data_IF_276056354855
#
_entry.id   IF_276056354855
#
_cell.length_a   1.000
_cell.length_b   1.000
_cell.length_c   1.000
_cell.angle_alpha   90.00
_cell.angle_beta   90.00
_cell.angle_gamma   90.00
#
_symmetry.space_group_name_H-M   'P 1'
#
loop_
_entity.id
_entity.type
_entity.pdbx_description
1 polymer ?
#
# COMPACT_ATOMS: atom_id res chain seq x y z
N UNK A 1 -28.61 0.32 -38.47
CA UNK A 1 -28.45 0.96 -37.27
C UNK A 1 -27.62 -0.18 -36.23
N UNK A 2 -26.31 -1.25 -36.37
CA UNK A 2 -26.33 -2.30 -35.63
C UNK A 2 -25.42 -1.71 -33.85
N UNK A 3 -26.51 -2.07 -32.87
CA UNK A 3 -26.48 -1.95 -31.95
C UNK A 3 -25.19 -2.38 -31.67
N UNK A 4 -24.11 -2.24 -31.55
CA UNK A 4 -22.90 -1.97 -30.91
C UNK A 4 -22.85 -2.25 -28.87
N UNK A 5 -23.80 -3.54 -28.62
CA UNK A 5 -23.36 -3.84 -27.08
C UNK A 5 -22.35 -4.16 -26.98
N UNK A 6 -21.30 -3.14 -26.37
CA UNK A 6 -19.82 -3.76 -26.39
C UNK A 6 -20.06 -4.26 -25.15
N UNK A 7 -19.79 -5.75 -25.24
CA UNK A 7 -19.91 -7.05 -24.39
C UNK A 7 -19.39 -6.07 -23.04
N UNK A 8 -19.87 -6.23 -21.50
CA UNK A 8 -19.35 -5.52 -20.59
C UNK A 8 -18.06 -6.74 -20.20
N UNK A 9 -17.23 -6.27 -19.77
CA UNK A 9 -15.90 -7.28 -19.72
C UNK A 9 -16.19 -7.60 -18.01
N UNK A 10 -16.54 -8.63 -17.56
CA UNK A 10 -16.38 -9.13 -16.46
C UNK A 10 -15.33 -9.51 -15.11
N UNK A 11 -14.92 -8.58 -14.51
CA UNK A 11 -13.51 -8.99 -13.74
C UNK A 11 -13.81 -9.23 -12.22
N UNK A 12 -13.26 -10.32 -12.23
CA UNK A 12 -13.03 -10.70 -10.24
C UNK A 12 -11.96 -10.39 -9.91
N UNK A 13 -11.92 -9.95 -8.94
CA UNK A 13 -10.97 -9.59 -7.80
C UNK A 13 -11.25 -10.28 -6.79
N UNK A 14 -10.07 -10.85 -6.37
CA UNK A 14 -9.88 -11.76 -5.27
C UNK A 14 -8.31 -11.56 -4.16
N UNK A 15 -8.58 -11.65 -3.30
CA UNK A 15 -7.29 -11.56 -2.46
C UNK A 15 -7.11 -9.52 -1.59
N UNK A 16 -8.23 -9.95 -1.22
CA UNK A 16 -8.39 -8.41 -0.36
C UNK A 16 -9.35 -8.75 0.57
N UNK A 17 -9.23 -7.54 1.83
CA UNK A 17 -10.54 -8.03 2.65
C UNK A 17 -11.81 -7.62 2.22
N UNK A 18 -11.51 -6.82 1.40
CA UNK A 18 -13.16 -6.07 0.60
C UNK A 18 -13.02 -4.77 0.64
N UNK A 19 -14.02 -3.82 0.25
CA UNK A 19 -14.57 -2.44 -0.31
C UNK A 19 -15.96 -2.89 0.60
N UNK A 20 -16.23 -1.60 1.33
CA UNK A 20 -15.55 -0.02 1.19
C UNK A 20 -13.66 -0.16 2.15
N UNK A 21 -12.89 0.31 1.44
CA UNK A 21 -11.38 0.15 1.92
C UNK A 21 -11.55 0.85 3.54
N UNK A 22 -10.55 -0.15 4.66
CA UNK A 22 -10.58 0.47 5.84
C UNK A 22 -9.12 0.46 6.00
N UNK A 23 -7.96 -0.35 5.33
CA UNK A 23 -6.67 -0.33 5.82
C UNK A 23 -6.31 -1.43 5.23
N UNK A 24 -5.09 -0.70 4.63
CA UNK A 24 -4.23 -1.86 3.55
C UNK A 24 -4.01 -1.25 2.11
N UNK A 25 -2.91 -1.37 1.62
CA UNK A 25 -2.65 -1.77 -0.19
C UNK A 25 -3.80 -1.73 -1.08
N UNK A 26 -3.70 -3.36 -0.59
CA UNK A 26 -4.88 -3.73 -1.62
C UNK A 26 -6.05 -2.91 -1.88
N UNK A 27 -6.97 -3.14 -0.33
CA UNK A 27 -8.18 -2.23 0.06
C UNK A 27 -7.90 -0.87 -0.69
N UNK A 28 -7.19 -0.31 -0.47
CA UNK A 28 -7.24 1.34 -1.17
C UNK A 28 -7.27 1.23 -2.75
N UNK A 29 -5.79 0.09 -2.98
CA UNK A 29 -6.02 0.02 -4.68
C UNK A 29 -7.69 -0.63 -5.21
N UNK A 30 -8.43 -1.74 -4.91
CA UNK A 30 -9.58 -2.17 -5.48
C UNK A 30 -10.56 -0.80 -5.07
N UNK A 31 -10.70 -0.26 -3.46
CA UNK A 31 -11.95 0.99 -3.63
C UNK A 31 -11.64 2.32 -4.75
N UNK A 32 -10.10 2.27 -5.46
CA UNK A 32 -9.92 3.15 -6.61
C UNK A 32 -10.44 2.25 -8.04
N UNK A 33 -9.86 1.36 -8.09
CA UNK A 33 -10.02 0.44 -8.75
C UNK A 33 -11.61 0.38 -9.34
N UNK A 34 -12.44 0.27 -8.72
CA UNK A 34 -13.93 -0.22 -8.90
C UNK A 34 -14.59 1.22 -9.22
N UNK A 35 -14.04 2.20 -9.16
CA UNK A 35 -14.84 3.68 -9.62
C UNK A 35 -15.53 3.00 -10.85
N UNK A 36 -16.82 3.59 -11.25
CA UNK A 36 -17.41 3.26 -12.42
C UNK A 36 -16.52 2.86 -13.85
N UNK A 37 -16.25 2.44 -14.31
CA UNK A 37 -15.73 2.27 -15.49
C UNK A 37 -16.93 2.10 -16.62
N UNK A 38 -17.42 2.34 -17.83
CA UNK A 38 -18.06 1.83 -18.61
C UNK A 38 -18.61 0.64 -19.34
N UNK A 39 -17.34 0.35 -19.20
CA UNK A 39 -16.97 -1.08 -20.00
C UNK A 39 -16.65 -1.87 -18.67
N UNK A 40 -16.41 -2.21 -17.64
CA UNK A 40 -16.01 -2.86 -16.67
C UNK A 40 -17.10 -3.03 -15.84
N UNK A 41 -17.92 -4.46 -15.69
CA UNK A 41 -18.61 -5.40 -14.35
C UNK A 41 -17.68 -5.66 -13.26
N UNK A 42 -17.22 -5.12 -11.94
CA UNK A 42 -16.76 -6.11 -11.40
C UNK A 42 -16.95 -6.59 -10.32
N UNK A 43 -16.60 -7.57 -9.51
CA UNK A 43 -17.47 -8.15 -8.68
C UNK A 43 -16.19 -8.43 -7.78
N UNK A 44 -16.03 -8.01 -6.48
CA UNK A 44 -15.34 -7.86 -5.69
C UNK A 44 -15.44 -9.13 -4.97
N UNK A 45 -14.60 -10.07 -4.16
CA UNK A 45 -14.93 -11.35 -3.52
C UNK A 45 -14.04 -10.55 -1.80
N UNK A 46 -15.13 -10.78 -0.44
CA UNK A 46 -14.54 -9.66 0.53
C UNK A 46 -14.84 -10.89 1.65
N UNK A 47 -14.09 -10.54 2.52
CA UNK A 47 -14.33 -11.30 3.77
C UNK A 47 -15.53 -10.91 4.95
N UNK A 48 -15.98 -11.67 5.11
CA UNK A 48 -17.18 -11.71 6.13
C UNK A 48 -17.20 -11.27 7.49
N UNK A 49 -15.24 -11.67 7.95
CA UNK A 49 -15.01 -11.81 9.25
C UNK A 49 -14.65 -10.42 9.39
N UNK A 50 -13.72 -9.80 8.18
CA UNK A 50 -13.09 -8.73 8.62
C UNK A 50 -13.78 -7.21 8.12
N UNK A 51 -15.06 -7.65 7.07
CA UNK A 51 -16.22 -6.53 7.23
C UNK A 51 -17.11 -6.17 8.37
N UNK A 52 -17.44 -5.25 8.51
CA UNK A 52 -18.49 -5.11 9.63
C UNK A 52 -19.76 -5.00 9.08
N UNK A 53 -20.03 -4.35 8.00
CA UNK A 53 -20.42 -4.15 7.07
C UNK A 53 -20.75 -4.68 5.74
N UNK A 54 -22.32 -5.44 5.39
CA UNK A 54 -22.04 -6.31 4.17
C UNK A 54 -22.93 -5.77 2.84
N UNK A 55 -22.63 -4.60 2.42
CA UNK A 55 -23.47 -4.21 1.45
C UNK A 55 -23.22 -5.34 -0.12
N UNK A 56 -24.46 -5.10 -0.73
CA UNK A 56 -24.02 -6.15 -1.82
C UNK A 56 -23.37 -5.49 -2.98
N UNK A 57 -23.39 -3.71 -3.17
CA UNK A 57 -22.82 -3.22 -4.03
C UNK A 57 -21.77 -1.63 -3.19
N UNK A 58 -20.60 -1.96 -4.12
CA UNK A 58 -19.82 -0.56 -3.34
C UNK A 58 -19.76 0.06 -4.82
N UNK A 59 -19.55 1.33 -5.24
CA UNK A 59 -18.98 2.04 -6.37
C UNK A 59 -19.71 1.26 -7.69
N UNK A 60 -20.79 0.57 -7.83
CA UNK A 60 -21.08 -0.02 -9.01
C UNK A 60 -20.16 -1.59 -8.90
N UNK A 61 -19.61 -1.78 -8.34
CA UNK A 61 -19.02 -3.41 -8.38
C UNK A 61 -19.94 -4.27 -7.36
N UNK A 62 -20.28 -5.41 -7.44
CA UNK A 62 -20.88 -6.35 -6.88
C UNK A 62 -19.97 -7.04 -5.60
N UNK A 63 -20.24 -6.97 -4.35
CA UNK A 63 -19.58 -8.00 -3.67
C UNK A 63 -20.24 -9.01 -2.87
N UNK A 64 -19.53 -10.01 -2.87
CA UNK A 64 -19.26 -11.62 -2.88
C UNK A 64 -18.79 -11.81 -1.24
N UNK A 65 -19.37 -12.21 -0.65
CA UNK A 65 -19.00 -12.73 1.09
C UNK A 65 -18.34 -14.15 0.87
N UNK A 66 -17.27 -14.22 1.41
CA UNK A 66 -16.52 -15.45 2.20
C UNK A 66 -16.53 -15.92 3.76
N UNK A 67 -17.19 -16.32 4.03
CA UNK A 67 -17.39 -16.48 5.50
C UNK A 67 -15.55 -16.63 6.27
N UNK A 68 -14.23 -16.38 5.98
CA UNK A 68 -13.18 -16.72 6.16
C UNK A 68 -12.39 -15.13 6.58
N UNK A 69 -11.26 -15.30 7.41
CA UNK A 69 -10.59 -13.88 7.22
C UNK A 69 -9.42 -13.94 5.69
N UNK A 70 -9.54 -12.80 5.45
CA UNK A 70 -8.13 -12.44 4.10
C UNK A 70 -7.12 -12.79 4.70
N UNK A 71 -6.71 -11.99 5.79
CA UNK A 71 -5.34 -12.08 6.63
C UNK A 71 -5.14 -13.51 7.43
N UNK A 72 -3.46 -13.96 7.72
CA UNK A 72 -3.04 -15.10 8.81
C UNK A 72 -3.12 -16.24 7.80
N UNK A 73 -3.43 -17.13 8.54
CA UNK A 73 -3.63 -18.21 7.95
C UNK A 73 -5.11 -18.67 7.15
N UNK A 74 -5.96 -17.88 7.81
CA UNK A 74 -7.29 -18.44 7.27
C UNK A 74 -7.09 -17.51 5.70
N UNK A 75 -6.23 -16.75 5.02
CA UNK A 75 -5.88 -16.19 4.17
C UNK A 75 -5.89 -17.41 2.62
N UNK A 76 -5.25 -18.36 3.19
CA UNK A 76 -5.07 -19.63 2.05
C UNK A 76 -6.50 -19.68 1.87
N UNK A 77 -7.44 -20.60 2.57
CA UNK A 77 -8.38 -21.36 2.31
C UNK A 77 -9.25 -20.17 1.83
N UNK A 78 -9.56 -18.87 2.25
CA UNK A 78 -9.90 -17.77 1.91
C UNK A 78 -10.07 -17.31 -0.03
N UNK A 79 -8.80 -17.23 -0.07
CA UNK A 79 -8.42 -16.75 -1.64
C UNK A 79 -8.95 -18.24 -2.10
N UNK A 80 -8.14 -19.53 -1.90
CA UNK A 80 -8.60 -20.32 -2.63
C UNK A 80 -10.46 -21.04 -3.14
N UNK A 81 -11.36 -20.72 -1.80
CA UNK A 81 -12.38 -20.60 -2.36
C UNK A 81 -13.10 -19.22 -2.89
N UNK A 82 -12.70 -18.37 -3.09
CA UNK A 82 -12.29 -17.11 -3.90
C UNK A 82 -12.50 -17.50 -5.09
N UNK A 83 -11.03 -18.13 -5.42
CA UNK A 83 -10.69 -18.60 -7.01
C UNK A 83 -11.70 -19.61 -7.53
N UNK A 84 -12.38 -20.46 -6.79
CA UNK A 84 -13.18 -21.81 -6.88
C UNK A 84 -14.16 -21.02 -7.14
N UNK A 85 -14.79 -19.87 -6.90
CA UNK A 85 -16.25 -19.33 -6.87
C UNK A 85 -15.88 -18.69 -8.05
N UNK A 86 -14.80 -18.37 -8.52
CA UNK A 86 -14.25 -17.19 -10.04
C UNK A 86 -13.80 -18.24 -11.20
N UNK A 87 -14.41 -19.57 -11.33
CA UNK A 87 -13.85 -20.13 -12.44
C UNK A 87 -14.79 -19.94 -13.38
N UNK A 88 -16.14 -19.41 -13.17
CA UNK A 88 -16.77 -19.19 -14.43
C UNK A 88 -17.58 -18.06 -14.12
N UNK A 89 -17.77 -17.25 -15.76
CA UNK A 89 -18.52 -16.07 -15.35
C UNK A 89 -17.86 -14.59 -15.35
N UNK A 90 -16.51 -15.22 -15.32
CA UNK A 90 -15.75 -13.48 -15.76
C UNK A 90 -14.93 -13.96 -16.39
N UNK A 91 -14.38 -12.76 -17.75
CA UNK A 91 -13.54 -12.78 -18.23
C UNK A 91 -11.94 -12.82 -17.86
N UNK A 92 -11.85 -12.00 -16.78
CA UNK A 92 -10.65 -11.87 -16.29
C UNK A 92 -10.84 -11.95 -14.50
N UNK A 93 -9.75 -12.69 -13.72
CA UNK A 93 -9.72 -12.45 -12.89
C UNK A 93 -8.29 -12.43 -12.33
N UNK A 94 -8.46 -10.59 -11.51
CA UNK A 94 -7.23 -10.12 -10.47
C UNK A 94 -7.45 -10.73 -9.31
N UNK A 95 -5.82 -11.19 -9.21
CA UNK A 95 -5.44 -12.01 -8.01
C UNK A 95 -4.34 -10.92 -7.48
N UNK A 96 -5.02 -10.43 -6.16
CA UNK A 96 -4.38 -9.82 -5.35
C UNK A 96 -3.29 -10.46 -4.01
N UNK A 97 -2.26 -10.14 -4.07
CA UNK A 97 -1.06 -11.49 -3.32
C UNK A 97 -1.34 -12.62 -4.11
N UNK A 98 -0.32 -13.54 -3.36
CA UNK A 98 -0.12 -15.07 -3.69
C UNK A 98 -0.48 -16.12 -2.92
N UNK A 99 -1.12 -15.63 -2.13
CA UNK A 99 -1.80 -16.94 -0.92
C UNK A 99 -2.68 -17.87 -1.75
N UNK A 100 -3.35 -17.81 -2.08
CA UNK A 100 -4.57 -18.92 -2.63
C UNK A 100 -4.02 -19.30 -4.38
N UNK A 101 -2.73 -18.74 -4.28
CA UNK A 101 -2.38 -19.12 -6.19
C UNK A 101 -1.86 -20.88 -6.55
N UNK A 102 -1.58 -21.68 -5.02
CA UNK A 102 -1.97 -22.92 -5.19
C UNK A 102 -2.50 -23.63 -5.73
N UNK A 103 -3.90 -22.94 -6.25
CA UNK A 103 -4.96 -23.31 -6.57
C UNK A 103 -5.03 -23.30 -8.45
N UNK A 104 -4.10 -22.05 -8.32
CA UNK A 104 -3.78 -21.80 -10.28
C UNK A 104 -4.02 -22.86 -11.14
N UNK A 105 -3.06 -23.97 -10.74
CA UNK A 105 -3.14 -25.05 -11.68
C UNK A 105 -4.38 -26.16 -12.20
N UNK A 106 -5.18 -25.92 -11.07
CA UNK A 106 -7.06 -26.80 -11.00
C UNK A 106 -7.55 -25.48 -11.64
N UNK A 107 -7.49 -24.28 -11.03
CA UNK A 107 -8.46 -23.21 -11.86
C UNK A 107 -8.13 -23.50 -13.36
N UNK A 108 -6.53 -22.77 -14.06
CA UNK A 108 -6.53 -23.62 -15.39
C UNK A 108 -7.03 -24.65 -16.16
N UNK A 109 -7.24 -25.85 -15.41
CA UNK A 109 -7.83 -26.45 -16.31
C UNK A 109 -9.43 -26.75 -16.44
N UNK A 110 -9.88 -25.47 -15.30
CA UNK A 110 -11.61 -25.65 -15.72
C UNK A 110 -11.59 -24.07 -16.24
N UNK A 111 -10.74 -23.03 -16.12
CA UNK A 111 -11.66 -21.91 -16.16
C UNK A 111 -10.84 -21.30 -17.49
N UNK A 112 -11.16 -20.72 -18.54
CA UNK A 112 -10.87 -20.00 -19.67
C UNK A 112 -10.66 -18.40 -19.30
N UNK A 113 -10.92 -17.95 -17.76
CA UNK A 113 -10.76 -16.43 -17.77
C UNK A 113 -8.94 -16.00 -17.87
N UNK A 114 -9.24 -14.48 -18.49
CA UNK A 114 -7.42 -14.12 -17.84
C UNK A 114 -7.47 -13.79 -16.73
N UNK A 115 -6.37 -14.52 -16.62
CA UNK A 115 -5.55 -14.04 -15.10
C UNK A 115 -4.07 -13.80 -15.03
N UNK A 116 -4.61 -12.32 -14.05
CA UNK A 116 -3.86 -10.96 -13.89
C UNK A 116 -3.75 -11.09 -11.97
N UNK A 117 -2.15 -11.30 -11.88
CA UNK A 117 -1.94 -11.64 -10.57
C UNK A 117 -0.59 -10.07 -10.37
N UNK A 118 -1.03 -9.55 -9.05
CA UNK A 118 -0.55 -8.49 -8.37
C UNK A 118 0.30 -9.34 -7.30
N UNK A 119 1.86 -9.69 -7.76
CA UNK A 119 2.41 -10.58 -6.74
C UNK A 119 2.67 -9.63 -5.69
N UNK A 120 2.31 -8.33 -5.07
CA UNK A 120 2.48 -7.55 -4.34
C UNK A 120 3.76 -7.49 -3.45
N UNK A 121 4.18 -6.74 -2.33
CA UNK A 121 6.14 -7.25 -2.07
C UNK A 121 6.52 -8.42 -2.00
N UNK A 122 7.47 -8.77 -1.76
CA UNK A 122 8.29 -9.95 -1.55
C UNK A 122 7.89 -10.73 0.03
N UNK A 123 6.64 -11.41 -0.14
CA UNK A 123 6.09 -11.81 1.62
C UNK A 123 7.27 -12.78 2.17
N UNK A 124 7.43 -13.86 1.52
CA UNK A 124 8.25 -14.81 2.09
C UNK A 124 9.50 -14.09 2.52
N UNK A 125 10.18 -12.77 2.34
CA UNK A 125 11.07 -12.54 2.91
C UNK A 125 10.76 -11.79 4.08
N UNK A 126 9.56 -11.30 4.60
CA UNK A 126 9.39 -10.59 5.69
C UNK A 126 9.39 -11.62 7.06
N UNK A 127 10.40 -11.11 8.02
CA UNK A 127 11.09 -11.08 9.51
C UNK A 127 9.74 -12.38 9.86
N UNK A 128 8.05 -11.83 9.78
CA UNK A 128 7.59 -12.42 10.52
C UNK A 128 6.89 -13.73 10.45
N UNK A 129 7.62 -14.53 9.40
CA UNK A 129 6.97 -15.73 8.99
C UNK A 129 8.24 -16.80 9.12
N UNK A 130 8.10 -17.81 9.89
CA UNK A 130 8.52 -19.00 9.98
C UNK A 130 8.69 -20.02 8.90
N UNK A 131 10.32 -20.77 9.19
CA UNK A 131 10.46 -21.24 7.46
C UNK A 131 9.84 -21.95 7.03
N UNK A 132 8.83 -22.95 6.97
CA UNK A 132 7.67 -23.55 6.18
C UNK A 132 6.63 -22.43 5.78
N UNK A 133 6.09 -21.31 6.77
CA UNK A 133 5.48 -20.62 5.84
C UNK A 133 6.17 -19.82 5.13
N UNK A 134 7.59 -19.38 5.19
CA UNK A 134 8.42 -18.59 4.29
C UNK A 134 8.51 -19.67 2.51
N UNK A 135 8.82 -21.11 2.64
CA UNK A 135 8.72 -22.24 2.00
C UNK A 135 7.18 -22.17 1.06
N UNK A 136 6.13 -22.13 1.77
CA UNK A 136 4.83 -22.38 1.24
C UNK A 136 4.81 -21.04 0.23
N UNK A 137 4.68 -19.95 0.86
CA UNK A 137 4.91 -18.84 0.19
C UNK A 137 5.96 -18.21 -1.27
N UNK A 138 6.94 -19.02 -0.82
CA UNK A 138 7.93 -19.03 -2.27
C UNK A 138 6.83 -20.40 -3.17
N UNK A 139 6.88 -21.24 -2.87
CA UNK A 139 6.00 -22.06 -3.86
C UNK A 139 5.22 -21.57 -4.40
N UNK A 140 4.30 -20.89 -3.69
CA UNK A 140 2.73 -20.07 -4.10
C UNK A 140 3.23 -18.74 -5.30
N UNK A 141 4.16 -18.03 -4.88
CA UNK A 141 4.95 -17.19 -5.78
C UNK A 141 4.93 -17.90 -7.08
N UNK A 142 5.90 -19.18 -6.74
CA UNK A 142 6.36 -19.80 -8.03
C UNK A 142 5.02 -20.10 -8.99
N UNK A 143 4.08 -20.85 -8.38
CA UNK A 143 2.85 -20.92 -9.20
C UNK A 143 2.06 -19.91 -9.28
N UNK A 144 2.16 -18.63 -8.81
CA UNK A 144 1.04 -17.57 -9.15
C UNK A 144 1.70 -17.21 -10.71
N UNK A 145 3.62 -17.04 -10.94
CA UNK A 145 4.01 -16.52 -11.67
C UNK A 145 4.25 -17.34 -13.13
N UNK A 146 4.27 -18.66 -12.43
CA UNK A 146 3.88 -19.33 -13.95
C UNK A 146 2.54 -19.59 -14.32
N UNK A 147 1.29 -19.48 -13.69
CA UNK A 147 0.08 -19.57 -14.54
C UNK A 147 -0.80 -18.59 -14.63
N UNK A 148 -0.26 -17.63 -14.21
CA UNK A 148 -1.03 -16.08 -14.41
C UNK A 148 -0.33 -15.99 -16.00
N UNK A 149 -1.24 -15.14 -16.54
CA UNK A 149 -1.08 -14.45 -17.72
C UNK A 149 -0.45 -13.18 -17.80
N UNK A 150 -0.98 -12.75 -16.75
CA UNK A 150 0.04 -11.46 -16.92
C UNK A 150 0.38 -11.33 -15.19
N UNK A 151 1.65 -10.88 -15.13
CA UNK A 151 1.81 -10.52 -13.77
C UNK A 151 1.90 -9.05 -13.53
N UNK A 152 1.45 -8.19 -12.28
CA UNK A 152 2.13 -6.87 -11.98
C UNK A 152 2.93 -7.20 -10.99
N UNK A 153 3.99 -6.14 -10.81
CA UNK A 153 4.75 -5.56 -9.93
C UNK A 153 4.45 -4.48 -9.62
N UNK A 154 4.31 -3.86 -8.05
CA UNK A 154 4.18 -2.69 -7.62
C UNK A 154 4.97 -1.67 -8.05
N UNK A 155 6.68 -2.45 -7.82
CA UNK A 155 7.96 -1.37 -7.79
C UNK A 155 8.50 -2.34 -8.93
N UNK A 156 9.80 -1.50 -9.43
CA UNK A 156 10.97 -1.87 -10.37
C UNK A 156 11.45 -2.69 -9.73
N UNK A 157 11.85 -3.04 -8.67
CA UNK A 157 12.97 -3.72 -7.98
C UNK A 157 12.29 -5.04 -7.47
N UNK A 158 10.74 -5.29 -7.75
CA UNK A 158 10.04 -6.65 -7.65
C UNK A 158 9.96 -6.71 -9.09
N UNK A 159 9.57 -6.23 -10.28
CA UNK A 159 9.89 -6.92 -11.51
C UNK A 159 11.00 -7.34 -12.12
N UNK A 160 12.12 -6.43 -11.56
CA UNK A 160 14.08 -7.35 -11.82
C UNK A 160 13.86 -8.65 -10.74
N UNK A 161 12.93 -8.83 -9.80
CA UNK A 161 13.39 -10.03 -8.78
C UNK A 161 12.59 -11.18 -9.80
N UNK A 162 11.20 -11.03 -10.03
CA UNK A 162 10.60 -11.56 -11.15
C UNK A 162 11.24 -12.27 -12.33
N UNK A 163 12.01 -11.06 -13.22
CA UNK A 163 12.77 -10.86 -14.36
C UNK A 163 13.75 -12.23 -14.10
N UNK A 164 14.52 -12.25 -13.05
CA UNK A 164 15.64 -12.77 -12.36
C UNK A 164 15.73 -13.86 -12.19
N UNK A 165 14.33 -14.51 -10.89
CA UNK A 165 14.16 -15.40 -10.45
C UNK A 165 13.51 -16.63 -11.62
N UNK A 166 12.39 -15.54 -12.29
CA UNK A 166 11.87 -16.86 -12.83
C UNK A 166 11.97 -16.51 -14.34
N UNK A 167 12.78 -15.74 -14.65
CA UNK A 167 13.09 -15.50 -16.53
C UNK A 167 11.46 -15.19 -17.08
N UNK A 168 10.50 -14.18 -16.18
CA UNK A 168 9.61 -13.61 -16.91
C UNK A 168 9.68 -12.22 -17.00
N UNK A 169 8.25 -11.59 -17.33
CA UNK A 169 8.64 -10.05 -17.07
C UNK A 169 6.80 -9.75 -16.52
N UNK A 170 7.22 -8.76 -16.36
CA UNK A 170 5.80 -8.32 -15.29
C UNK A 170 5.54 -6.92 -15.87
N UNK A 171 4.21 -6.25 -15.39
CA UNK A 171 3.89 -5.33 -15.76
C UNK A 171 4.10 -4.77 -14.37
N UNK A 172 4.65 -3.00 -14.81
CA UNK A 172 4.98 -2.33 -13.71
C UNK A 172 3.95 -1.43 -13.19
N UNK A 173 2.99 -1.62 -12.37
CA UNK A 173 1.62 -1.17 -12.04
C UNK A 173 1.75 -0.63 -10.34
N UNK A 174 2.44 0.30 -9.88
CA UNK A 174 2.44 0.99 -8.78
C UNK A 174 1.17 1.21 -7.85
N UNK A 175 0.88 2.34 -6.60
CA UNK A 175 -0.40 2.80 -5.85
C UNK A 175 -0.09 4.09 -6.50
N UNK A 176 -1.43 4.67 -6.45
CA UNK A 176 -1.74 5.90 -6.68
C UNK A 176 -1.93 6.57 -4.84
N UNK A 177 -2.10 7.85 -5.23
CA UNK A 177 -1.56 8.63 -3.87
C UNK A 177 -2.53 10.24 -3.89
N UNK A 178 -3.11 10.47 -5.14
CA UNK A 178 -4.18 11.53 -4.93
C UNK A 178 -5.20 11.69 -4.70
N UNK A 179 -5.63 10.73 -3.95
CA UNK A 179 -6.80 10.58 -2.76
C UNK A 179 -6.53 11.25 -1.73
N UNK A 180 -5.17 11.58 -1.19
CA UNK A 180 -5.37 11.89 -0.11
C UNK A 180 -4.63 13.87 -0.42
N UNK A 181 -5.33 14.01 -1.29
CA UNK A 181 -5.26 15.65 -1.73
C UNK A 181 -6.66 16.46 -1.53
N UNK A 182 -6.70 16.73 -0.48
CA UNK A 182 -8.01 17.45 0.20
C UNK A 182 -8.35 19.31 -0.20
N UNK A 183 -9.13 19.77 -0.29
CA UNK A 183 -9.74 21.07 0.04
C UNK A 183 -9.83 21.80 0.95
N UNK A 184 -8.94 21.93 1.92
CA UNK A 184 -9.13 22.52 3.03
C UNK A 184 -8.54 23.28 3.68
N UNK A 185 -9.28 24.69 3.77
CA UNK A 185 -9.14 25.73 4.15
C UNK A 185 -7.75 25.94 5.22
N UNK A 186 -6.78 27.07 4.97
CA UNK A 186 -5.90 27.35 6.09
C UNK A 186 -6.27 27.25 7.67
N UNK A 187 -7.32 28.16 7.66
CA UNK A 187 -8.30 27.88 9.23
C UNK A 187 -8.29 26.98 9.65
N UNK A 188 -8.59 25.82 9.03
CA UNK A 188 -9.25 24.39 9.90
C UNK A 188 -7.96 23.64 9.68
N UNK A 189 -6.64 24.04 8.77
CA UNK A 189 -5.73 23.23 8.85
C UNK A 189 -4.68 23.59 10.25
N UNK A 190 -5.05 24.95 10.36
CA UNK A 190 -4.19 25.15 11.75
C UNK A 190 -5.14 25.01 12.91
N UNK A 191 -6.17 24.67 12.55
CA UNK A 191 -7.02 23.65 14.04
C UNK A 191 -6.43 22.69 14.53
N UNK A 192 -6.52 21.72 13.46
CA UNK A 192 -5.84 20.82 13.32
C UNK A 192 -4.56 20.62 13.99
N UNK A 193 -3.95 21.16 13.34
CA UNK A 193 -2.50 21.45 14.22
C UNK A 193 -2.32 21.67 15.49
N UNK A 194 -3.15 22.78 15.97
CA UNK A 194 -3.54 22.89 17.58
C UNK A 194 -3.64 21.89 18.49
N UNK A 195 -4.82 20.71 17.70
CA UNK A 195 -5.09 19.67 18.20
C UNK A 195 -4.32 18.81 18.57
N UNK A 196 -3.15 19.01 17.72
CA UNK A 196 -1.57 18.06 17.87
C UNK A 196 -0.80 18.50 18.60
N UNK A 197 -0.97 19.93 19.23
CA UNK A 197 0.21 20.59 19.52
C UNK A 197 1.32 20.86 18.65
N UNK A 198 1.60 21.20 17.92
CA UNK A 198 2.50 20.98 16.54
C UNK A 198 1.93 22.79 15.86
N UNK A 199 2.88 23.36 14.81
CA UNK A 199 3.13 24.11 14.48
C UNK A 199 3.55 23.80 12.52
N UNK A 200 2.81 24.88 11.81
CA UNK A 200 3.06 24.74 10.65
C UNK A 200 4.72 24.64 10.16
N UNK A 201 5.00 24.08 9.08
CA UNK A 201 6.70 23.87 9.18
C UNK A 201 7.68 23.59 10.10
N UNK A 202 7.63 23.09 11.57
CA UNK A 202 8.19 22.86 12.27
C UNK A 202 8.17 21.75 12.81
N UNK A 203 7.45 20.65 12.44
CA UNK A 203 7.52 19.55 12.49
C UNK A 203 7.92 18.63 11.35
N UNK A 204 8.78 17.28 11.75
CA UNK A 204 9.15 16.06 10.79
C UNK A 204 7.61 15.31 11.08
N UNK A 205 7.15 14.38 9.74
CA UNK A 205 6.00 13.63 9.87
C UNK A 205 6.44 12.28 9.89
N UNK A 206 6.11 11.49 10.36
CA UNK A 206 5.79 9.96 9.97
C UNK A 206 4.33 9.46 10.02
N UNK A 207 4.53 8.28 9.17
CA UNK A 207 3.08 7.86 9.38
C UNK A 207 3.84 5.67 8.69
N UNK A 208 3.09 4.88 9.51
CA UNK A 208 3.27 3.98 9.22
C UNK A 208 2.40 2.80 10.24
N UNK A 209 3.09 1.13 9.73
CA UNK A 209 2.81 -0.02 10.64
C UNK A 209 3.88 0.50 11.75
N UNK A 210 3.60 -0.04 13.03
CA UNK A 210 4.90 0.07 13.94
C UNK A 210 5.25 -1.62 14.11
N UNK A 211 6.14 -1.32 12.96
CA UNK A 211 6.86 -2.93 12.67
C UNK A 211 8.47 -2.63 12.60
N UNK A 212 9.12 -3.63 13.03
CA UNK A 212 10.65 -3.45 13.04
C UNK A 212 11.42 -3.15 11.80
N UNK A 213 10.95 -3.79 10.43
CA UNK A 213 10.96 -3.60 9.30
C UNK A 213 10.88 -2.19 8.27
N UNK A 214 9.94 -1.23 9.30
CA UNK A 214 9.89 0.04 9.16
C UNK A 214 10.40 1.00 9.75
N UNK A 215 11.55 0.41 10.35
CA UNK A 215 12.77 1.10 11.14
C UNK A 215 12.15 2.25 12.06
N UNK A 216 10.71 2.20 12.44
CA UNK A 216 10.58 3.12 13.68
C UNK A 216 11.44 3.77 14.93
N UNK A 217 12.28 2.87 14.91
CA UNK A 217 13.33 2.46 16.24
C UNK A 217 14.59 3.73 15.53
N UNK A 218 14.78 3.52 14.52
CA UNK A 218 16.14 4.61 13.55
C UNK A 218 15.03 6.11 13.44
N UNK A 219 13.73 6.05 13.19
CA UNK A 219 13.49 7.19 13.04
C UNK A 219 13.29 8.06 14.45
N UNK A 220 12.87 7.44 15.76
CA UNK A 220 13.01 7.34 16.79
C UNK A 220 14.29 8.21 17.51
N UNK A 221 15.23 7.14 17.38
CA UNK A 221 16.47 7.65 18.18
C UNK A 221 17.04 9.13 17.27
N UNK A 222 17.07 9.07 15.93
CA UNK A 222 17.27 9.98 15.29
C UNK A 222 16.69 11.27 15.58
N UNK A 223 15.43 11.51 15.73
CA UNK A 223 14.69 12.45 16.31
C UNK A 223 15.09 13.01 17.92
N UNK A 224 15.44 11.88 18.53
CA UNK A 224 15.83 12.48 20.44
C UNK A 224 16.81 12.68 19.84
N UNK A 225 18.07 12.32 18.96
CA UNK A 225 19.36 12.70 18.58
C UNK A 225 19.37 14.01 18.48
N UNK A 226 18.65 14.76 17.13
CA UNK A 226 18.48 15.65 16.71
C UNK A 226 18.18 16.81 17.30
N UNK A 227 16.93 16.52 18.22
CA UNK A 227 15.84 17.69 18.69
C UNK A 227 14.81 17.73 18.08
N UNK A 228 14.59 17.31 16.57
CA UNK A 228 13.89 17.93 15.58
C UNK A 228 12.25 17.17 16.18
N UNK A 229 11.71 18.41 16.07
CA UNK A 229 10.02 18.10 16.41
C UNK A 229 9.33 16.58 15.68
N UNK A 230 9.10 15.84 16.06
CA UNK A 230 8.56 14.66 15.28
C UNK A 230 7.11 14.62 15.77
N UNK A 231 6.37 13.83 14.96
CA UNK A 231 4.97 13.76 14.99
C UNK A 231 4.93 12.22 14.26
N UNK A 232 5.10 11.39 15.22
CA UNK A 232 4.70 9.80 14.04
C UNK A 232 3.65 8.94 14.75
N UNK A 233 2.67 8.82 13.44
CA UNK A 233 1.52 8.19 13.50
C UNK A 233 1.38 6.52 13.67
N UNK A 234 0.96 6.38 14.14
CA UNK A 234 0.77 4.41 13.96
C UNK A 234 0.16 3.85 14.85
N UNK A 235 -0.30 2.74 15.28
CA UNK A 235 -0.51 1.98 16.31
C UNK A 235 0.47 0.91 17.15
N UNK A 236 1.06 1.78 18.13
CA UNK A 236 1.70 1.35 18.92
C UNK A 236 1.85 0.84 20.16
N UNK A 237 0.11 0.77 20.20
CA UNK A 237 -0.01 -1.04 21.48
C UNK A 237 -0.02 -2.53 20.36
N UNK A 238 0.10 -2.45 19.12
CA UNK A 238 -0.85 -3.79 18.73
C UNK A 238 0.75 -4.85 18.66
N UNK A 239 1.80 -4.14 18.84
CA UNK A 239 2.57 -5.51 19.13
C UNK A 239 3.86 -5.03 20.60
N UNK A 240 4.69 -6.05 21.04
CA UNK A 240 5.38 -5.33 22.22
C UNK A 240 6.76 -4.70 22.07
N UNK A 241 7.55 -4.81 20.27
CA UNK A 241 7.96 -3.85 19.74
C UNK A 241 7.36 -2.02 19.66
N UNK A 242 6.13 -2.38 19.68
CA UNK A 242 5.52 -0.94 19.72
C UNK A 242 5.61 -0.61 21.19
N UNK A 243 5.58 -1.31 22.17
CA UNK A 243 5.10 -0.80 23.23
C UNK A 243 6.53 -0.61 23.75
N UNK A 244 7.97 -1.30 23.62
CA UNK A 244 8.97 -0.74 24.14
C UNK A 244 9.73 0.58 23.46
N UNK A 245 9.10 0.90 22.39
CA UNK A 245 9.79 2.06 21.89
C UNK A 245 8.72 3.26 22.45
N UNK A 246 7.90 2.77 23.07
CA UNK A 246 6.92 3.80 23.82
C UNK A 246 7.46 4.43 25.16
N UNK A 247 8.16 3.24 25.94
CA UNK A 247 8.31 3.29 26.99
C UNK A 247 9.95 3.92 26.86
N UNK A 248 10.63 3.79 25.99
CA UNK A 248 11.77 4.30 25.54
C UNK A 248 11.72 5.86 25.25
N UNK A 249 10.82 6.24 24.82
CA UNK A 249 10.77 7.59 24.20
C UNK A 249 9.84 8.32 24.47
N UNK A 250 9.03 8.08 25.06
CA UNK A 250 7.71 8.90 25.50
C UNK A 250 8.00 9.80 27.04
N UNK A 251 9.41 9.81 27.08
CA UNK A 251 10.03 11.06 28.01
C UNK A 251 10.78 11.93 26.98
N UNK A 252 10.80 11.85 25.71
CA UNK A 252 11.62 12.83 25.18
C UNK A 252 10.23 14.27 24.44
N UNK A 253 10.41 15.37 24.97
CA UNK A 253 9.30 16.05 24.53
C UNK A 253 9.10 16.44 23.44
N UNK A 254 10.37 16.79 22.42
CA UNK A 254 9.95 16.71 20.96
C UNK A 254 9.90 15.29 20.43
N UNK A 255 9.54 14.60 20.68
CA UNK A 255 8.79 12.99 19.99
C UNK A 255 6.97 12.98 20.46
N UNK A 256 6.39 13.17 19.40
CA UNK A 256 4.97 12.59 19.62
C UNK A 256 4.45 11.52 18.88
N UNK A 257 4.56 10.45 19.98
CA UNK A 257 4.02 9.13 19.08
C UNK A 257 2.16 9.07 19.31
N UNK A 258 1.43 9.46 18.47
CA UNK A 258 0.23 9.25 18.00
C UNK A 258 -0.27 7.99 17.80
N UNK A 259 -1.62 7.89 18.19
CA UNK A 259 -2.51 7.02 17.80
C UNK A 259 -3.00 6.56 15.68
N UNK A 260 -3.09 5.77 15.78
CA UNK A 260 -3.87 5.71 14.19
C UNK A 260 -4.95 6.83 13.68
N UNK A 261 -4.45 7.57 12.98
CA UNK A 261 -5.39 8.61 12.06
C UNK A 261 -5.94 8.30 10.94
N UNK A 262 -7.34 8.42 10.93
CA UNK A 262 -8.03 7.50 9.24
C UNK A 262 -8.63 8.85 8.48
N UNK A 263 -8.95 10.06 9.20
CA UNK A 263 -9.73 11.20 8.92
C UNK A 263 -8.79 11.70 8.00
N UNK A 264 -9.10 12.08 6.26
CA UNK A 264 -8.41 12.90 5.30
C UNK A 264 -8.21 14.09 5.85
N UNK A 265 -8.94 14.46 6.35
CA UNK A 265 -8.90 16.07 6.36
C UNK A 265 -7.67 16.38 7.64
N UNK A 266 -7.39 15.43 8.55
CA UNK A 266 -6.70 15.46 9.72
C UNK A 266 -5.23 15.01 9.05
N UNK A 267 -5.48 13.90 7.68
CA UNK A 267 -3.88 13.67 6.92
C UNK A 267 -3.28 14.40 6.41
N UNK A 268 -4.71 15.18 5.46
CA UNK A 268 -4.26 16.35 4.80
C UNK A 268 -3.53 17.19 5.42
N UNK A 269 -3.68 17.83 6.81
CA UNK A 269 -3.13 19.02 7.52
C UNK A 269 -2.13 18.40 8.20
N UNK A 270 -2.23 17.50 8.26
CA UNK A 270 -0.62 17.36 9.02
C UNK A 270 0.63 16.90 7.65
N UNK A 271 0.29 16.43 6.66
CA UNK A 271 1.23 16.47 5.51
C UNK A 271 1.58 17.81 4.85
N UNK A 272 0.50 18.77 4.86
CA UNK A 272 0.77 19.68 4.37
C UNK A 272 1.59 20.48 4.98
N UNK A 273 1.72 20.68 6.30
CA UNK A 273 1.92 21.38 7.15
C UNK A 273 3.56 21.23 7.94
N UNK A 274 3.85 19.75 7.39
CA UNK A 274 5.15 18.96 7.90
C UNK A 274 6.38 20.07 7.20
N UNK A 275 7.45 19.77 8.10
CA UNK A 275 8.60 20.28 7.10
C UNK A 275 8.84 19.57 6.18
N UNK A 276 8.96 17.72 6.40
CA UNK A 276 9.46 17.04 5.79
C UNK A 276 8.74 15.74 5.76
N UNK A 277 8.64 14.45 5.34
CA UNK A 277 8.23 13.27 5.33
C UNK A 277 9.27 12.12 5.79
N UNK A 278 9.50 11.42 7.26
CA UNK A 278 10.29 10.42 7.05
C UNK A 278 9.59 9.50 6.69
N UNK A 279 10.34 8.09 6.16
CA UNK A 279 9.85 6.96 5.39
C UNK A 279 11.30 5.68 5.62
N UNK A 280 11.01 4.76 7.04
CA UNK A 280 11.41 4.27 7.73
C UNK A 280 11.32 2.70 6.60
N UNK A 281 10.81 2.31 5.73
CA UNK A 281 10.64 1.06 5.10
C UNK A 281 11.35 0.13 4.25
N UNK A 282 11.71 -0.89 5.09
CA UNK A 282 13.01 -1.87 4.28
C UNK A 282 12.53 -2.73 3.92
N UNK A 283 11.42 -2.96 3.55
CA UNK A 283 10.81 -4.92 3.20
C UNK A 283 9.56 -3.62 2.46
N UNK A 284 9.22 -5.03 1.30
CA UNK A 284 8.26 -4.63 0.50
C UNK A 284 8.34 -3.94 -0.97
N UNK A 285 7.55 -3.49 -1.62
CA UNK A 285 7.39 -2.93 -2.96
C UNK A 285 7.14 -1.34 -2.39
N UNK A 286 6.68 -0.90 -3.83
CA UNK A 286 5.93 0.28 -3.87
C UNK A 286 5.06 0.97 -2.22
N UNK A 287 5.53 1.75 -1.66
CA UNK A 287 4.74 1.73 0.08
C UNK A 287 3.61 2.95 -0.49
N UNK A 288 2.70 2.89 0.07
CA UNK A 288 1.57 3.95 -0.40
C UNK A 288 1.84 4.97 0.29
N UNK A 289 1.95 4.94 1.50
CA UNK A 289 2.47 6.37 2.25
C UNK A 289 3.47 6.95 1.96
N UNK A 290 4.16 6.35 1.44
CA UNK A 290 5.19 7.14 0.70
C UNK A 290 5.03 7.64 -0.68
N UNK A 291 4.61 7.45 -1.60
CA UNK A 291 3.74 7.89 -2.99
C UNK A 291 2.51 9.32 -3.02
N UNK A 292 1.93 9.09 -1.52
CA UNK A 292 0.29 10.02 -0.87
C UNK A 292 1.81 10.81 -0.14
N UNK A 293 2.80 11.03 0.27
CA UNK A 293 3.64 11.85 1.04
C UNK A 293 4.27 12.97 -0.24
N UNK A 294 4.43 12.34 -1.46
CA UNK A 294 5.27 12.72 -2.63
C UNK A 294 4.31 14.16 -3.13
N UNK A 295 2.67 13.92 -3.17
CA UNK A 295 1.85 14.55 -3.74
C UNK A 295 1.90 16.23 -2.77
N UNK A 296 2.68 16.26 -1.97
CA UNK A 296 2.23 17.39 -0.95
C UNK A 296 3.71 18.14 -1.08
N UNK A 297 4.45 17.61 -1.93
CA UNK A 297 5.54 19.13 -2.42
C UNK A 297 6.93 19.05 -1.12
N UNK A 298 6.66 18.43 0.10
CA UNK A 298 7.76 18.23 1.00
C UNK A 298 8.95 17.56 0.60
N UNK A 299 9.84 17.70 1.83
CA UNK A 299 11.06 17.14 1.50
C UNK A 299 10.97 15.79 2.19
N UNK A 300 11.14 15.05 1.52
CA UNK A 300 11.10 13.49 1.54
C UNK A 300 12.26 12.54 2.01
N UNK A 301 12.30 12.39 3.41
CA UNK A 301 13.62 11.63 4.14
C UNK A 301 13.44 9.85 3.93
N UNK A 302 13.81 8.97 2.99
CA UNK A 302 13.40 7.89 3.10
C UNK A 302 14.67 6.77 3.76
N UNK A 303 14.66 6.10 4.24
CA UNK A 303 15.27 4.56 4.31
C UNK A 303 16.56 3.74 2.85
N UNK A 304 17.56 4.16 2.48
CA UNK A 304 18.32 3.57 1.49
C UNK A 304 17.64 1.99 1.15
N UNK A 305 17.24 1.66 0.92
CA UNK A 305 16.51 0.35 0.16
C UNK A 305 15.74 0.72 -1.97
N UNK A 306 16.24 -0.01 -2.32
CA UNK A 306 16.02 -0.28 -3.90
C UNK A 306 14.49 0.15 -4.08
N UNK A 307 13.40 -0.34 -3.38
CA UNK A 307 12.18 -0.04 -3.40
C UNK A 307 11.94 1.44 -3.42
N UNK A 308 12.47 2.20 -2.21
CA UNK A 308 12.18 3.78 -2.20
C UNK A 308 12.44 4.43 -3.35
N UNK A 309 14.11 4.12 -3.65
CA UNK A 309 14.82 4.77 -4.45
C UNK A 309 14.12 4.56 -5.59
N UNK A 310 13.58 3.54 -6.21
CA UNK A 310 12.33 3.88 -7.19
C UNK A 310 11.36 3.90 -7.03
N UNK A 311 10.66 4.82 -6.12
CA UNK A 311 9.51 5.07 -6.02
C UNK A 311 9.48 6.04 -6.38
N UNK A 312 10.43 6.88 -5.65
CA UNK A 312 11.00 8.55 -5.55
C UNK A 312 11.54 8.51 -6.36
N UNK A 313 11.90 7.86 -7.52
CA UNK A 313 12.87 7.98 -8.95
C UNK A 313 14.63 8.78 -8.43
N UNK A 314 15.09 8.38 -7.46
CA UNK A 314 16.09 8.61 -6.86
C UNK A 314 16.12 10.14 -6.22
N UNK A 315 15.02 10.60 -6.17
CA UNK A 315 15.29 12.40 -5.93
C UNK A 315 14.71 12.73 -4.37
N UNK A 316 14.19 11.53 -3.20
CA UNK A 316 14.42 12.01 -1.93
C UNK A 316 16.24 12.12 -1.31
N UNK A 317 16.01 12.33 -0.63
CA UNK A 317 17.27 11.87 0.46
C UNK A 317 17.13 10.78 1.20
N UNK A 318 17.76 10.02 1.61
CA UNK A 318 18.24 8.46 2.09
C UNK A 318 18.98 8.46 3.26
N UNK A 319 18.71 7.63 3.89
CA UNK A 319 19.15 7.67 5.28
C UNK A 319 19.49 6.13 5.64
N UNK A 320 20.65 5.41 6.01
CA UNK A 320 20.87 4.62 6.30
C UNK A 320 21.13 3.72 7.73
N UNK A 321 20.67 5.22 8.77
CA UNK A 321 20.85 4.53 9.79
C UNK A 321 20.84 5.56 11.29
N UNK A 322 20.40 5.85 12.10
CA UNK A 322 19.93 6.69 13.29
C UNK A 322 21.00 8.14 13.17
N UNK A 323 21.92 7.73 13.07
CA UNK A 323 23.16 8.59 12.48
C UNK A 323 22.72 9.74 11.62
N UNK A 324 22.73 9.27 10.42
CA UNK A 324 23.15 9.87 9.34
C UNK A 324 21.68 10.40 8.97
N UNK A 325 20.20 9.97 9.87
CA UNK A 325 19.08 10.57 9.60
C UNK A 325 19.06 12.02 10.68
N UNK A 326 19.45 12.07 11.74
CA UNK A 326 20.04 12.80 12.82
C UNK A 326 20.60 14.20 11.98
N UNK A 327 21.76 13.41 11.66
CA UNK A 327 23.07 14.81 10.85
C UNK A 327 21.94 15.30 9.51
N UNK A 328 20.82 14.85 8.92
CA UNK A 328 19.82 15.23 7.70
C UNK A 328 18.95 15.93 8.65
N UNK A 329 18.22 15.67 9.69
CA UNK A 329 17.46 16.62 10.29
C UNK A 329 17.88 17.51 11.22
N UNK A 330 19.05 17.68 11.48
CA UNK A 330 19.47 19.21 11.68
C UNK A 330 19.97 20.28 10.94
N UNK A 331 19.67 19.69 9.64
CA UNK A 331 19.54 21.29 8.54
C UNK A 331 18.34 21.45 8.15
N UNK A 332 17.85 22.64 7.57
CA UNK A 332 16.80 23.69 7.20
C UNK A 332 16.47 22.34 6.65
N UNK A 333 15.07 22.02 6.19
CA UNK A 333 13.68 20.95 4.92
C UNK A 333 13.79 21.98 3.91
N UNK A 334 13.72 21.64 2.96
CA UNK A 334 13.55 22.18 1.47
C UNK A 334 12.69 21.61 0.74
N UNK A 335 11.36 22.26 0.41
CA UNK A 335 10.69 21.87 -0.45
C UNK A 335 11.00 21.02 -1.77
N UNK A 336 10.13 19.91 -1.96
CA UNK A 336 10.81 19.12 -3.55
C UNK A 336 9.38 18.93 -4.35
N UNK A 337 9.28 20.16 -4.69
CA UNK A 337 8.77 20.31 -6.08
C UNK A 337 8.53 19.28 -6.90
N UNK A 338 9.71 18.59 -7.41
CA UNK A 338 9.92 18.01 -8.02
C UNK A 338 9.28 16.46 -7.83
N UNK A 339 9.28 15.81 -6.98
CA UNK A 339 8.50 14.94 -6.25
C UNK A 339 6.98 14.73 -6.49
N UNK A 340 6.18 16.04 -6.48
CA UNK A 340 5.51 16.07 -6.39
C UNK A 340 4.91 16.36 -7.90
N UNK A 341 5.34 16.83 -8.81
CA UNK A 341 5.29 16.66 -10.36
C UNK A 341 5.67 14.98 -11.03
N UNK A 342 6.66 14.30 -9.84
CA UNK A 342 6.71 13.08 -10.29
C UNK A 342 5.28 12.26 -10.06
N UNK A 343 4.91 12.55 -9.39
CA UNK A 343 3.85 11.83 -8.30
C UNK A 343 2.57 11.93 -9.09
N UNK A 344 2.12 13.45 -9.77
CA UNK A 344 1.25 14.33 -10.48
C UNK A 344 0.94 12.72 -11.91
N UNK A 345 2.39 12.80 -12.10
CA UNK A 345 2.55 12.13 -13.51
C UNK A 345 1.98 10.49 -13.42
N UNK A 346 2.63 9.89 -12.24
CA UNK A 346 3.05 8.58 -12.77
C UNK A 346 2.18 7.89 -11.54
N UNK A 347 1.59 8.36 -10.43
CA UNK A 347 1.13 7.62 -9.19
C UNK A 347 -0.91 8.54 -9.32
N UNK A 348 -1.50 9.01 -9.57
CA UNK A 348 -2.57 9.33 -9.82
C UNK A 348 -3.84 8.23 -9.76
N UNK A 349 -4.77 7.68 -9.21
CA UNK A 349 -5.44 6.92 -9.57
C UNK A 349 -6.09 6.82 -10.65
N UNK A 350 -6.21 7.81 -11.47
CA UNK A 350 -6.51 7.31 -13.00
C UNK A 350 -5.91 6.88 -13.92
N UNK A 351 -4.23 7.37 -13.69
CA UNK A 351 -2.90 6.70 -14.37
C UNK A 351 -3.08 5.33 -13.84
N UNK A 352 -3.28 4.69 -12.86
CA UNK A 352 -3.29 3.53 -12.34
C UNK A 352 -4.03 2.79 -12.67
N UNK A 353 -5.47 3.12 -12.61
CA UNK A 353 -6.80 2.48 -13.20
C UNK A 353 -6.43 2.26 -14.89
N UNK A 354 -6.21 3.00 -15.48
CA UNK A 354 -5.99 2.84 -16.79
C UNK A 354 -4.68 1.73 -17.29
N UNK A 355 -3.82 1.77 -16.54
CA UNK A 355 -3.40 0.54 -16.59
C UNK A 355 -3.79 -1.00 -15.86
N UNK A 356 -4.42 -1.11 -15.17
CA UNK A 356 -5.53 -1.98 -14.72
C UNK A 356 -6.07 -2.34 -15.86
N UNK A 357 -6.90 -1.19 -16.46
CA UNK A 357 -8.05 -1.80 -17.42
C UNK A 357 -7.72 -2.42 -18.37
N UNK A 358 -5.98 -1.86 -18.92
CA UNK A 358 -5.82 -2.53 -20.14
C UNK A 358 -5.13 -3.94 -20.39
N UNK A 359 -5.27 -4.58 -19.19
CA UNK A 359 -4.68 -5.53 -18.68
C UNK A 359 -6.40 -6.83 -18.51
N UNK A 360 -7.12 -5.71 -18.57
CA UNK A 360 -8.67 -6.63 -18.49
C UNK A 360 -9.56 -7.10 -19.72
#
# INVERSE_FOLDING_TARGET
MINAESDMIKVAIVGTQGVPARYGGFESLVENLVQSSSNIEYTVFCSSKDMPTRPSVHKGARLLYIPLRANGAQSIPYDIISLFRAMGGYDTVLILGVSGAIFLPIFRLISRAKVVTNIDGLEHRRQKWGAAARWFLRLSESIAVRFSDTIISDNKGIADYVTETYKKSSELIAYGGDHTMQSLPLDKQLQILDKYNIKANEYAFALCRIEPENNCHIILEAAAKSGTRLLFVGNWNRSEYGKELVARYTTYSNITMHSPVYDLDELFALRSNASRYLHGHSAGGTNPSLVEAMFFGREIVAYNVVYNRESTFGKAIYFDNADSLAAILATPAAENTTLATLAQKHYTWATIRNKYEQLF
#
